data_IF_045743666059
#
_entry.id   IF_045743666059
#
_cell.length_a   1.000
_cell.length_b   1.000
_cell.length_c   1.000
_cell.angle_alpha   90.00
_cell.angle_beta   90.00
_cell.angle_gamma   90.00
#
_symmetry.space_group_name_H-M   'P 1'
#
loop_
_entity.id
_entity.type
_entity.pdbx_description
1 polymer ?
#
# COMPACT_ATOMS: atom_id res chain seq x y z
N UNK A 1 -24.58 -53.13 21.28
CA UNK A 1 -23.74 -53.66 20.88
C UNK A 1 -23.65 -53.17 19.47
N UNK A 2 -23.51 -52.12 19.01
CA UNK A 2 -22.59 -51.73 18.22
C UNK A 2 -21.27 -51.37 18.04
N UNK A 3 -20.74 -52.02 17.22
CA UNK A 3 -19.06 -51.56 17.11
C UNK A 3 -19.05 -50.73 15.84
N UNK A 4 -18.76 -49.24 16.27
CA UNK A 4 -18.67 -47.94 15.50
C UNK A 4 -17.33 -48.17 14.53
N UNK A 5 -17.22 -49.18 13.54
CA UNK A 5 -16.18 -49.19 12.70
C UNK A 5 -15.59 -48.29 12.21
N UNK A 6 -14.89 -46.78 12.73
CA UNK A 6 -14.10 -46.17 11.97
C UNK A 6 -13.58 -46.43 11.37
N UNK A 7 -13.83 -46.91 9.59
CA UNK A 7 -13.22 -46.84 8.35
C UNK A 7 -11.65 -45.88 8.59
N UNK A 8 -11.21 -46.58 8.48
CA UNK A 8 -9.53 -45.97 8.30
C UNK A 8 -9.48 -45.24 7.23
N UNK A 9 -9.03 -43.75 7.21
CA UNK A 9 -9.14 -42.86 5.86
C UNK A 9 -8.02 -43.63 5.42
N UNK A 10 -7.91 -44.21 4.12
CA UNK A 10 -6.97 -44.73 3.67
C UNK A 10 -6.36 -44.36 2.78
N UNK A 11 -5.39 -43.22 3.20
CA UNK A 11 -4.89 -42.52 2.37
C UNK A 11 -3.56 -43.28 1.85
N UNK A 12 -3.36 -44.70 0.95
CA UNK A 12 -1.81 -44.98 1.08
C UNK A 12 -0.58 -44.41 0.23
N UNK A 13 0.55 -45.14 0.34
CA UNK A 13 1.79 -44.21 -0.22
C UNK A 13 1.41 -44.12 -1.54
N UNK A 14 0.73 -45.25 -2.49
CA UNK A 14 0.90 -45.43 -3.65
C UNK A 14 -0.24 -44.08 -4.05
N UNK A 15 -1.31 -43.91 -2.90
CA UNK A 15 -2.36 -42.96 -3.53
C UNK A 15 -1.79 -41.43 -3.24
N UNK A 16 -0.54 -41.55 -2.47
CA UNK A 16 0.15 -40.12 -2.56
C UNK A 16 0.36 -39.67 -3.61
N UNK A 17 1.52 -40.72 -3.85
CA UNK A 17 2.36 -40.61 -5.04
C UNK A 17 1.79 -40.07 -6.57
N UNK A 18 0.63 -40.99 -6.69
CA UNK A 18 -0.40 -40.93 -7.52
C UNK A 18 -0.78 -39.30 -7.90
N UNK A 19 -1.37 -39.01 -6.90
CA UNK A 19 -1.60 -37.64 -6.49
C UNK A 19 -1.09 -36.09 -6.64
N UNK A 20 0.95 -36.96 -6.36
CA UNK A 20 1.54 -35.59 -6.46
C UNK A 20 2.09 -35.74 -8.06
N UNK A 21 2.14 -37.23 -8.85
CA UNK A 21 2.44 -37.05 -10.30
C UNK A 21 1.46 -35.94 -11.16
N UNK A 22 -0.08 -36.08 -10.81
CA UNK A 22 -0.89 -35.64 -11.11
C UNK A 22 -0.85 -34.44 -11.18
N UNK A 23 -0.51 -33.48 -9.73
CA UNK A 23 -0.34 -31.94 -9.85
C UNK A 23 0.72 -31.75 -10.28
N UNK A 24 1.91 -32.14 -10.74
CA UNK A 24 2.89 -31.90 -11.08
C UNK A 24 2.63 -31.46 -12.71
N UNK A 25 2.09 -32.93 -13.40
CA UNK A 25 1.52 -32.80 -14.92
C UNK A 25 0.54 -31.62 -15.25
N UNK A 26 -0.38 -31.43 -13.72
CA UNK A 26 -1.25 -30.11 -13.95
C UNK A 26 -0.46 -28.75 -14.11
N UNK A 27 0.42 -28.82 -12.91
CA UNK A 27 1.27 -27.70 -13.12
C UNK A 27 2.07 -26.97 -14.13
N UNK A 28 2.91 -28.32 -14.73
CA UNK A 28 3.83 -28.25 -16.08
C UNK A 28 2.55 -27.83 -16.92
N UNK A 29 1.20 -28.38 -17.15
CA UNK A 29 0.35 -28.25 -18.24
C UNK A 29 -0.08 -26.58 -17.88
N UNK A 30 0.04 -25.78 -16.95
CA UNK A 30 -0.25 -24.40 -16.80
C UNK A 30 1.24 -23.75 -17.31
N UNK A 31 2.37 -24.12 -16.96
CA UNK A 31 3.35 -22.99 -17.83
C UNK A 31 3.73 -23.51 -19.03
N UNK A 32 3.17 -24.58 -19.81
CA UNK A 32 3.68 -25.40 -20.75
C UNK A 32 2.13 -24.95 -22.18
N UNK A 33 1.11 -25.12 -21.68
CA UNK A 33 0.00 -25.46 -22.51
C UNK A 33 -1.40 -24.43 -21.60
N UNK A 34 -1.09 -23.99 -20.99
CA UNK A 34 -2.06 -22.64 -20.12
C UNK A 34 -2.91 -21.50 -21.15
N UNK A 35 -3.92 -21.24 -21.00
CA UNK A 35 -4.86 -20.30 -22.17
C UNK A 35 -3.78 -18.64 -21.92
N UNK A 36 -2.96 -18.43 -21.25
CA UNK A 36 -1.72 -17.56 -21.41
C UNK A 36 -1.14 -17.19 -22.10
N UNK A 37 -0.51 -18.10 -22.62
CA UNK A 37 0.35 -17.92 -24.23
C UNK A 37 -0.57 -17.92 -25.65
N UNK A 38 -1.69 -18.92 -25.30
CA UNK A 38 -2.39 -18.57 -26.35
C UNK A 38 -3.45 -17.31 -26.76
N UNK A 39 -3.83 -16.93 -25.60
CA UNK A 39 -4.48 -15.34 -25.66
C UNK A 39 -3.33 -14.67 -26.08
N UNK A 40 -2.38 -14.85 -25.67
CA UNK A 40 -0.85 -14.06 -25.93
C UNK A 40 -0.51 -14.13 -27.36
N UNK A 41 -0.98 -15.28 -28.05
CA UNK A 41 -0.78 -15.61 -29.56
C UNK A 41 -2.10 -15.05 -30.03
N UNK A 42 -3.25 -15.31 -29.68
CA UNK A 42 -4.38 -14.86 -30.23
C UNK A 42 -4.07 -13.23 -30.44
N UNK A 43 -3.85 -12.53 -29.66
CA UNK A 43 -3.90 -11.01 -29.67
C UNK A 43 -2.99 -10.46 -30.71
N UNK A 44 -1.56 -11.05 -31.10
CA UNK A 44 -0.63 -10.73 -31.42
C UNK A 44 -0.82 -10.26 -32.81
N UNK A 45 -1.74 -10.57 -33.58
CA UNK A 45 -2.20 -9.83 -34.91
C UNK A 45 -2.55 -8.44 -34.37
N UNK A 46 -3.36 -7.98 -33.84
CA UNK A 46 -4.22 -6.74 -33.65
C UNK A 46 -3.31 -6.00 -32.72
N UNK A 47 -1.91 -5.76 -31.95
CA UNK A 47 -1.80 -5.56 -31.10
C UNK A 47 -1.01 -3.46 -31.23
N UNK A 48 -1.54 -3.23 -32.38
CA UNK A 48 -1.46 -1.95 -32.34
C UNK A 48 -2.87 -1.04 -32.39
N UNK A 49 -4.17 -1.87 -31.62
CA UNK A 49 -4.71 -1.17 -31.01
C UNK A 49 -5.22 -1.68 -29.94
N UNK A 50 -6.12 -0.71 -29.22
CA UNK A 50 -5.97 -0.27 -28.00
C UNK A 50 -6.53 -1.64 -27.38
N UNK A 51 -7.74 -2.27 -27.62
CA UNK A 51 -8.18 -3.30 -27.83
C UNK A 51 -7.35 -4.52 -27.80
N UNK A 52 -6.09 -4.31 -28.48
CA UNK A 52 -4.97 -5.42 -28.65
C UNK A 52 -4.26 -5.47 -27.70
N UNK A 53 -3.90 -4.71 -26.83
CA UNK A 53 -3.31 -3.86 -25.95
C UNK A 53 -3.82 -5.04 -24.36
N UNK A 54 -5.28 -4.18 -25.08
CA UNK A 54 -6.29 -4.45 -22.89
C UNK A 54 -6.29 -6.29 -23.14
N UNK A 55 -6.30 -6.55 -24.43
CA UNK A 55 -6.51 -8.31 -24.49
C UNK A 55 -5.00 -9.06 -24.29
N UNK A 56 -3.63 -8.09 -24.45
CA UNK A 56 -2.39 -8.62 -23.91
C UNK A 56 -2.29 -8.74 -22.35
N UNK A 57 -2.84 -7.78 -21.83
CA UNK A 57 -2.73 -7.18 -20.48
C UNK A 57 -3.24 -8.26 -19.60
N UNK A 58 -4.46 -8.59 -20.19
CA UNK A 58 -5.05 -9.88 -19.51
C UNK A 58 -4.95 -10.82 -19.67
N UNK A 59 -4.43 -11.57 -20.87
CA UNK A 59 -3.56 -12.13 -21.26
C UNK A 59 -1.83 -12.68 -20.31
N UNK A 60 -1.40 -11.87 -20.33
CA UNK A 60 -0.04 -11.60 -19.61
C UNK A 60 -0.59 -12.01 -17.53
N UNK A 61 -1.57 -11.45 -17.25
CA UNK A 61 -2.00 -11.02 -16.46
C UNK A 61 -2.69 -12.68 -15.64
N UNK A 62 -3.76 -13.61 -16.85
CA UNK A 62 -3.88 -14.61 -16.68
C UNK A 62 -2.83 -15.68 -16.54
N UNK A 63 -1.88 -15.34 -17.46
CA UNK A 63 -0.44 -16.46 -17.67
C UNK A 63 0.14 -16.60 -16.32
N UNK A 64 0.41 -15.20 -15.57
CA UNK A 64 0.87 -15.15 -14.16
C UNK A 64 0.29 -16.06 -12.99
N UNK A 65 -1.07 -15.84 -13.40
CA UNK A 65 -1.82 -16.89 -12.17
C UNK A 65 -1.96 -18.10 -12.16
N UNK A 66 -1.85 -18.50 -13.17
CA UNK A 66 -1.58 -20.19 -13.69
C UNK A 66 -0.36 -20.44 -13.40
N UNK A 67 0.88 -19.78 -13.73
CA UNK A 67 1.96 -19.95 -12.84
C UNK A 67 2.05 -19.97 -11.46
N UNK A 68 1.51 -18.86 -10.95
CA UNK A 68 1.34 -19.08 -9.39
C UNK A 68 0.83 -20.42 -8.83
N UNK A 69 -0.04 -20.48 -9.61
CA UNK A 69 -1.13 -21.79 -9.57
C UNK A 69 -0.26 -23.12 -9.33
N UNK A 70 0.56 -22.93 -10.41
CA UNK A 70 1.19 -24.14 -10.56
C UNK A 70 2.84 -24.35 -9.96
N UNK A 71 3.37 -22.97 -9.12
CA UNK A 71 3.73 -23.14 -8.07
C UNK A 71 3.87 -23.58 -7.09
N UNK A 72 2.43 -22.88 -6.66
CA UNK A 72 1.44 -23.98 -5.33
C UNK A 72 1.11 -25.37 -5.88
N UNK A 73 0.73 -25.95 -6.82
CA UNK A 73 0.46 -27.83 -7.45
C UNK A 73 2.14 -28.36 -7.17
N UNK A 74 2.72 -27.08 -7.61
CA UNK A 74 4.52 -28.15 -7.54
C UNK A 74 5.08 -28.49 -6.17
N UNK A 75 4.63 -27.44 -5.45
CA UNK A 75 4.99 -27.25 -3.67
C UNK A 75 4.14 -28.52 -3.30
N UNK A 76 2.82 -28.52 -3.19
CA UNK A 76 2.01 -29.62 -2.80
C UNK A 76 2.43 -31.22 -3.16
N UNK A 77 2.78 -31.05 -4.14
CA UNK A 77 3.33 -32.27 -4.88
C UNK A 77 4.55 -33.00 -4.11
N UNK A 78 5.15 -31.72 -4.33
CA UNK A 78 7.06 -31.87 -3.66
C UNK A 78 6.73 -32.65 -1.82
N UNK A 79 5.76 -31.99 -1.14
CA UNK A 79 5.79 -32.56 0.16
C UNK A 79 5.09 -33.57 0.49
N UNK A 80 3.82 -34.36 -0.47
CA UNK A 80 3.09 -35.65 -1.29
C UNK A 80 4.22 -36.44 -0.85
N UNK A 81 5.07 -36.45 -1.63
CA UNK A 81 6.46 -37.24 -2.25
C UNK A 81 6.99 -37.25 -0.74
N UNK A 82 7.52 -36.43 -0.66
CA UNK A 82 8.07 -36.38 0.85
C UNK A 82 7.54 -37.54 1.89
N UNK A 83 6.00 -36.86 2.34
CA UNK A 83 5.62 -37.52 3.36
C UNK A 83 5.69 -39.52 2.73
N UNK A 84 5.51 -39.64 1.33
CA UNK A 84 5.55 -40.73 0.97
C UNK A 84 6.81 -41.94 1.42
N UNK A 85 7.38 -40.59 0.92
CA UNK A 85 8.86 -41.52 1.37
C UNK A 85 9.55 -41.84 2.64
N UNK A 86 9.14 -40.89 3.56
CA UNK A 86 9.36 -41.24 4.88
C UNK A 86 8.31 -42.43 5.38
N UNK A 87 7.44 -42.01 4.73
CA UNK A 87 6.44 -43.60 5.47
C UNK A 87 6.79 -45.02 5.08
N UNK A 88 7.33 -45.10 3.42
CA UNK A 88 8.13 -46.03 2.95
C UNK A 88 9.40 -46.46 4.15
N UNK A 89 10.07 -45.87 4.41
CA UNK A 89 11.24 -45.55 5.84
C UNK A 89 10.54 -45.60 6.85
N UNK A 90 9.39 -45.94 7.47
CA UNK A 90 8.76 -46.15 8.61
C UNK A 90 9.15 -45.42 9.54
N UNK A 91 9.07 -44.18 9.48
CA UNK A 91 9.29 -42.53 9.98
C UNK A 91 8.76 -41.86 9.90
N UNK A 92 6.93 -42.93 10.50
CA UNK A 92 5.67 -42.05 10.47
C UNK A 92 5.97 -40.76 11.19
N UNK A 93 6.57 -40.70 12.70
CA UNK A 93 6.51 -39.58 13.31
C UNK A 93 6.87 -37.89 12.22
N UNK A 94 7.95 -38.54 11.54
CA UNK A 94 8.13 -37.26 10.40
C UNK A 94 7.44 -36.73 9.37
N UNK A 95 7.06 -38.05 8.95
CA UNK A 95 5.49 -37.74 7.52
C UNK A 95 4.55 -37.00 8.50
N UNK A 96 3.80 -37.12 9.30
CA UNK A 96 3.20 -36.69 10.54
C UNK A 96 3.58 -35.13 10.29
N UNK A 97 4.47 -34.79 10.50
CA UNK A 97 5.38 -33.47 10.98
C UNK A 97 5.33 -32.02 9.97
N UNK A 98 5.34 -32.93 8.49
CA UNK A 98 4.84 -32.04 6.93
C UNK A 98 3.88 -31.42 7.27
N UNK A 99 4.06 -30.08 7.31
CA UNK A 99 2.71 -28.83 7.33
C UNK A 99 2.30 -28.41 6.07
N UNK A 100 1.44 -29.34 5.46
CA UNK A 100 0.31 -29.63 4.40
C UNK A 100 -0.34 -27.87 4.21
N UNK A 101 -0.36 -27.25 5.61
CA UNK A 101 -1.04 -25.93 5.23
C UNK A 101 -0.18 -25.25 4.41
N UNK A 102 -1.35 -24.46 3.38
CA UNK A 102 -0.67 -23.13 2.24
C UNK A 102 0.31 -22.40 3.24
N UNK A 103 1.47 -21.61 2.86
CA UNK A 103 2.01 -20.91 3.75
C UNK A 103 0.89 -19.46 3.70
N UNK A 104 1.44 -19.13 5.16
CA UNK A 104 0.57 -17.88 5.46
C UNK A 104 0.88 -17.37 4.36
N UNK A 105 0.46 -16.99 3.12
CA UNK A 105 0.49 -15.81 2.04
C UNK A 105 -0.06 -15.33 2.06
N UNK A 106 0.08 -14.08 2.98
CA UNK A 106 -0.64 -12.63 2.58
C UNK A 106 -0.93 -12.62 1.13
N UNK A 107 -2.73 -12.65 0.58
CA UNK A 107 -3.11 -12.81 -0.64
C UNK A 107 -2.46 -11.07 -1.08
N UNK A 108 -1.52 -10.98 -1.44
CA UNK A 108 -0.99 -10.10 -2.31
C UNK A 108 -1.22 -9.70 -3.47
N UNK A 109 -1.95 -8.52 -3.44
CA UNK A 109 -2.82 -8.41 -4.76
C UNK A 109 -1.75 -8.13 -6.02
N UNK A 110 -2.13 -8.21 -7.03
CA UNK A 110 -1.06 -8.32 -8.19
C UNK A 110 -0.62 -6.99 -8.42
N UNK A 111 0.22 -6.46 -8.56
CA UNK A 111 0.50 -4.98 -8.02
C UNK A 111 0.62 -4.70 -6.55
N UNK A 112 1.35 -5.30 -6.40
CA UNK A 112 1.88 -4.92 -4.79
C UNK A 112 3.26 -5.08 -4.69
N UNK A 113 4.33 -5.21 -5.35
CA UNK A 113 5.81 -5.33 -5.91
C UNK A 113 6.45 -4.32 -6.78
N UNK A 114 7.45 -3.70 -6.28
CA UNK A 114 7.53 -2.78 -7.70
C UNK A 114 8.55 -3.21 -8.86
N UNK A 115 7.83 -3.19 -9.82
CA UNK A 115 8.07 -3.03 -11.47
C UNK A 115 7.20 -4.21 -11.35
N UNK A 116 5.99 -4.61 -11.03
CA UNK A 116 4.53 -5.27 -11.51
C UNK A 116 3.90 -4.69 -12.46
N UNK A 117 3.18 -4.78 -13.66
CA UNK A 117 2.13 -4.51 -13.97
C UNK A 117 1.10 -4.40 -12.87
N UNK A 118 0.47 -2.61 -12.50
CA UNK A 118 -0.93 -2.49 -11.57
C UNK A 118 -0.36 -2.17 -10.23
N UNK A 119 1.44 -1.95 -10.12
CA UNK A 119 2.14 -1.39 -9.16
C UNK A 119 1.64 -0.11 -8.40
N UNK A 120 0.88 -0.21 -7.07
CA UNK A 120 0.75 1.20 -7.30
C UNK A 120 1.36 0.96 -5.57
N UNK A 121 2.14 2.62 -5.33
CA UNK A 121 3.13 1.63 -4.23
C UNK A 121 2.04 2.63 -2.75
N UNK A 122 0.74 3.36 -3.00
CA UNK A 122 -0.19 3.29 -2.37
C UNK A 122 -1.10 2.21 -1.26
N UNK A 123 -0.92 1.19 -2.06
CA UNK A 123 -1.93 -0.12 -2.50
C UNK A 123 -1.49 -0.25 -0.89
N UNK A 124 -0.34 -0.75 -0.10
CA UNK A 124 -0.23 -1.21 1.36
C UNK A 124 -0.88 -0.48 2.06
N UNK A 125 -0.79 0.85 2.17
CA UNK A 125 -1.22 2.03 3.15
C UNK A 125 -2.65 2.49 2.81
N UNK A 126 -3.52 1.67 1.45
CA UNK A 126 -4.66 2.05 1.38
C UNK A 126 -5.68 0.71 2.16
N UNK A 127 -4.38 -0.49 2.21
CA UNK A 127 -4.91 -1.87 2.42
C UNK A 127 -4.85 -1.96 4.33
N UNK A 128 -3.75 -1.43 4.88
CA UNK A 128 -3.75 -1.08 6.07
C UNK A 128 -4.90 -0.04 6.59
N UNK A 129 -5.08 1.41 6.38
CA UNK A 129 -6.16 2.31 6.88
C UNK A 129 -7.41 1.37 6.74
N UNK A 130 -8.17 0.49 5.45
CA UNK A 130 -8.76 -0.33 5.65
C UNK A 130 -9.12 -1.27 6.59
N UNK A 131 -8.17 -1.68 6.76
CA UNK A 131 -8.11 -2.73 8.01
C UNK A 131 -8.17 -2.12 9.05
N UNK A 132 -7.57 -1.52 9.63
CA UNK A 132 -7.46 -0.54 10.36
C UNK A 132 -9.23 0.37 10.56
N UNK A 133 -9.84 0.37 9.91
CA UNK A 133 -11.53 0.84 9.85
C UNK A 133 -11.16 2.18 9.72
N UNK A 134 -10.08 3.00 9.41
CA UNK A 134 -9.99 4.83 8.80
C UNK A 134 -10.29 4.87 7.42
N UNK A 135 -10.54 4.37 6.50
CA UNK A 135 -10.59 4.05 4.98
C UNK A 135 -11.77 3.53 4.40
N UNK A 136 -12.49 4.31 3.77
CA UNK A 136 -13.75 3.62 3.29
C UNK A 136 -13.88 3.47 1.79
N UNK A 137 -13.36 2.65 0.81
CA UNK A 137 -12.89 2.45 -0.51
C UNK A 137 -11.67 3.48 -0.71
N UNK A 138 -11.82 3.92 -2.35
CA UNK A 138 -10.18 3.97 -2.84
C UNK A 138 -9.82 5.49 -2.53
N UNK A 139 -8.73 5.89 -1.90
CA UNK A 139 -7.97 7.37 -1.76
C UNK A 139 -8.24 8.20 -2.91
N UNK A 140 -8.31 9.41 -2.89
CA UNK A 140 -8.13 10.60 -3.95
C UNK A 140 -7.42 11.86 -3.52
N UNK A 141 -7.18 12.48 -4.31
CA UNK A 141 -6.58 13.95 -4.08
C UNK A 141 -5.36 14.24 -3.38
N UNK A 142 -5.24 14.73 -2.15
CA UNK A 142 -4.29 15.17 -1.26
C UNK A 142 -4.03 13.95 -0.21
N UNK A 143 -4.95 13.14 0.07
CA UNK A 143 -5.17 12.08 0.58
C UNK A 143 -4.05 10.65 0.32
N UNK A 144 -4.70 10.67 -1.48
CA UNK A 144 -3.99 9.67 -1.86
C UNK A 144 -1.82 10.06 -1.78
N UNK A 145 -2.25 11.51 -2.38
CA UNK A 145 -0.62 12.13 -2.67
C UNK A 145 0.14 11.62 -1.10
N UNK A 146 -0.32 12.43 0.27
CA UNK A 146 0.00 11.82 1.44
C UNK A 146 0.46 10.27 1.39
N UNK A 147 -0.14 9.40 0.74
CA UNK A 147 0.26 7.42 0.91
C UNK A 147 1.41 7.43 -0.03
N UNK A 148 1.22 8.14 -1.00
CA UNK A 148 2.13 7.97 -1.93
C UNK A 148 3.37 8.85 -1.34
N UNK A 149 3.55 9.94 -1.18
CA UNK A 149 4.63 10.57 -0.40
C UNK A 149 5.16 9.67 1.01
N UNK A 150 4.17 8.65 1.67
CA UNK A 150 4.42 8.23 2.63
C UNK A 150 5.48 6.54 2.20
N UNK A 151 4.86 6.48 1.15
CA UNK A 151 5.66 5.31 0.09
C UNK A 151 6.88 6.00 -0.27
N UNK A 152 6.84 7.00 -0.82
CA UNK A 152 8.59 7.64 -1.30
C UNK A 152 9.62 7.85 -0.49
N UNK A 153 9.11 7.77 0.94
CA UNK A 153 10.01 8.48 1.82
C UNK A 153 10.04 6.52 2.99
N UNK A 154 9.62 6.09 2.34
CA UNK A 154 10.14 4.51 3.13
C UNK A 154 9.34 4.79 4.67
N UNK A 155 7.96 5.36 4.79
CA UNK A 155 7.13 5.31 6.00
C UNK A 155 6.38 4.19 6.18
N UNK A 156 6.50 3.85 7.05
CA UNK A 156 5.68 2.10 7.56
C UNK A 156 4.57 2.20 7.50
N UNK A 157 3.72 1.47 6.61
CA UNK A 157 2.05 1.73 6.76
C UNK A 157 1.51 1.57 8.24
N UNK A 158 2.23 1.57 9.15
CA UNK A 158 1.13 1.46 10.73
C UNK A 158 1.67 2.57 11.30
N UNK A 159 2.69 3.34 10.75
CA UNK A 159 3.21 4.89 11.50
C UNK A 159 1.65 5.93 10.55
N UNK A 160 1.47 5.48 9.29
CA UNK A 160 0.45 6.64 8.94
C UNK A 160 -0.64 6.40 9.46
N UNK A 161 -1.41 4.91 9.77
CA UNK A 161 -2.05 4.43 10.56
C UNK A 161 -2.41 4.87 12.08
N UNK A 162 -1.49 5.25 12.78
CA UNK A 162 -1.24 5.55 14.12
C UNK A 162 -1.82 7.20 13.69
N UNK A 163 -0.85 7.58 13.11
CA UNK A 163 -1.29 9.55 12.35
C UNK A 163 -2.77 9.29 12.24
N UNK A 164 -3.06 8.43 11.34
CA UNK A 164 -4.45 8.72 11.35
C UNK A 164 -5.82 8.29 11.78
N UNK A 165 -5.18 7.66 12.90
CA UNK A 165 -6.27 7.17 13.98
C UNK A 165 -6.15 8.39 15.60
N UNK A 166 -5.12 8.72 15.70
CA UNK A 166 -4.85 9.06 17.04
C UNK A 166 -5.74 10.81 16.55
N UNK A 167 -4.78 11.45 15.57
CA UNK A 167 -5.44 12.83 15.04
C UNK A 167 -6.67 12.87 14.12
N UNK A 168 -7.28 12.04 13.79
CA UNK A 168 -8.02 11.56 13.14
C UNK A 168 -8.32 12.25 11.79
N UNK A 169 -6.90 11.91 10.91
CA UNK A 169 -6.72 12.56 9.63
C UNK A 169 -7.84 11.70 8.86
N UNK A 170 -8.86 12.14 8.18
CA UNK A 170 -9.59 11.72 6.80
C UNK A 170 -9.02 12.59 5.67
N UNK A 171 -10.16 11.77 4.80
CA UNK A 171 -9.86 12.68 2.77
C UNK A 171 -10.09 14.01 3.58
N UNK A 172 -11.15 14.43 4.17
CA UNK A 172 -11.44 15.99 4.74
C UNK A 172 -10.58 16.16 5.06
N UNK A 173 -9.96 15.90 5.72
CA UNK A 173 -8.49 16.77 6.73
C UNK A 173 -7.94 17.72 5.68
N UNK A 174 -7.84 17.53 4.26
CA UNK A 174 -7.06 17.77 3.40
C UNK A 174 -7.92 19.02 2.70
N UNK A 175 -9.06 19.26 2.94
CA UNK A 175 -10.18 19.95 2.03
C UNK A 175 -9.18 21.22 2.61
N UNK A 176 -8.68 21.98 3.45
CA UNK A 176 -8.04 23.01 3.65
C UNK A 176 -6.83 23.45 3.02
N UNK A 177 -6.34 22.96 2.28
CA UNK A 177 -5.50 23.20 1.30
C UNK A 177 -6.02 23.26 -0.42
N UNK A 178 -7.30 23.16 -0.37
CA UNK A 178 -7.49 22.97 -2.00
C UNK A 178 -7.89 24.63 -1.70
N UNK A 179 -7.37 24.75 -3.35
CA UNK A 179 -7.80 26.23 -3.64
C UNK A 179 -6.15 27.51 -3.55
N UNK A 180 -5.94 26.55 -2.68
CA UNK A 180 -4.21 27.56 -1.95
C UNK A 180 -3.45 27.15 -2.91
N UNK A 181 -2.44 28.44 -3.77
CA UNK A 181 -1.28 28.27 -4.45
C UNK A 181 -0.39 27.02 -4.17
N UNK A 182 -0.07 26.47 -4.76
CA UNK A 182 0.91 25.24 -4.57
C UNK A 182 2.57 25.49 -5.05
N UNK A 183 3.62 25.40 -4.59
CA UNK A 183 4.50 25.32 -4.97
C UNK A 183 5.43 24.08 -4.16
N UNK A 184 6.06 23.72 -5.34
CA UNK A 184 7.09 21.84 -5.18
C UNK A 184 8.29 22.88 -5.10
N UNK A 185 9.33 22.37 -4.22
CA UNK A 185 10.75 22.44 -4.12
C UNK A 185 11.46 21.65 -5.37
N UNK A 186 12.65 21.35 -5.58
CA UNK A 186 13.32 20.47 -6.42
C UNK A 186 13.92 19.12 -5.86
N UNK A 187 13.37 19.27 -4.01
CA UNK A 187 13.49 17.79 -3.81
C UNK A 187 11.96 16.92 -4.23
N UNK A 188 10.91 17.74 -3.84
CA UNK A 188 9.85 17.31 -4.00
C UNK A 188 8.86 17.64 -2.74
N UNK A 189 9.16 18.41 -2.34
CA UNK A 189 8.62 19.02 -0.99
C UNK A 189 7.49 19.91 -1.38
N UNK A 190 6.29 19.83 -0.98
CA UNK A 190 5.28 20.66 -1.05
C UNK A 190 5.07 21.82 -0.29
N UNK A 191 4.68 23.30 -0.22
CA UNK A 191 4.34 24.14 -0.34
C UNK A 191 2.89 25.20 -0.06
N UNK A 192 1.85 25.31 0.00
CA UNK A 192 0.69 25.98 0.26
C UNK A 192 1.24 27.57 0.11
N UNK A 193 0.68 28.52 -0.81
CA UNK A 193 0.95 29.96 -0.36
C UNK A 193 -0.81 30.17 0.23
N UNK A 194 -0.46 30.87 1.65
CA UNK A 194 -1.68 31.22 2.42
C UNK A 194 -2.35 32.34 1.71
N UNK A 195 -3.82 32.64 1.52
CA UNK A 195 -4.23 33.21 0.74
C UNK A 195 -4.24 34.80 1.59
N UNK A 196 -4.52 36.02 1.27
CA UNK A 196 -4.80 37.36 1.65
C UNK A 196 -6.12 36.62 2.50
N UNK A 197 -6.49 37.61 3.47
CA UNK A 197 -7.95 36.80 4.25
C UNK A 197 -8.11 35.47 4.70
N UNK A 198 -6.76 34.76 4.87
CA UNK A 198 -6.98 33.03 5.55
C UNK A 198 -7.30 33.23 7.19
N UNK A 199 -7.86 32.44 7.39
CA UNK A 199 -8.53 32.68 9.05
C UNK A 199 -7.27 32.07 10.13
N UNK A 200 -6.91 32.15 11.51
CA UNK A 200 -5.88 31.83 12.19
C UNK A 200 -6.11 30.35 12.33
N UNK A 201 -7.64 29.81 11.93
CA UNK A 201 -7.47 28.76 12.38
C UNK A 201 -7.10 27.40 11.18
N UNK A 202 -7.70 28.32 9.42
CA UNK A 202 -6.82 27.37 8.38
C UNK A 202 -5.76 27.94 8.29
N UNK A 203 -4.91 28.79 8.56
CA UNK A 203 -3.27 28.75 8.42
C UNK A 203 -2.74 27.94 9.15
N UNK A 204 -3.37 27.52 10.77
CA UNK A 204 -3.02 26.43 11.50
C UNK A 204 -3.46 24.71 11.00
N UNK A 205 -4.16 24.89 10.50
CA UNK A 205 -4.67 23.31 9.60
C UNK A 205 -3.83 23.41 8.61
N UNK A 206 -3.75 24.24 7.83
CA UNK A 206 -2.66 24.06 6.70
C UNK A 206 -1.37 23.89 7.16
N UNK A 207 -0.57 24.73 7.42
CA UNK A 207 0.21 24.63 7.93
C UNK A 207 0.32 22.85 8.67
N UNK A 208 -0.40 22.14 9.25
CA UNK A 208 -0.14 21.12 10.03
C UNK A 208 -0.57 19.92 9.10
N UNK A 209 -1.43 20.15 7.71
CA UNK A 209 -1.83 19.34 7.15
C UNK A 209 -0.72 19.40 5.99
N UNK A 210 -0.23 20.34 5.52
CA UNK A 210 0.97 20.43 4.64
C UNK A 210 2.60 20.15 5.37
N UNK A 211 2.70 19.75 6.03
CA UNK A 211 3.27 18.69 7.34
C UNK A 211 2.69 17.18 7.23
N UNK A 212 2.13 17.03 7.17
CA UNK A 212 1.38 15.71 6.90
C UNK A 212 1.49 15.29 5.34
N UNK A 213 0.91 15.94 4.73
CA UNK A 213 0.93 15.35 3.16
C UNK A 213 2.55 15.13 3.29
N UNK A 214 3.66 15.90 3.45
CA UNK A 214 5.15 16.07 2.89
C UNK A 214 5.62 14.60 3.56
N UNK A 215 5.14 13.50 4.14
CA UNK A 215 5.37 12.22 4.82
C UNK A 215 6.88 12.28 5.16
N UNK A 216 6.88 13.23 5.78
CA UNK A 216 8.41 13.11 6.54
C UNK A 216 9.85 14.13 5.17
N UNK A 217 9.07 14.79 4.63
CA UNK A 217 10.21 15.65 4.05
C UNK A 217 10.07 16.78 4.71
N UNK A 218 10.35 16.82 5.81
CA UNK A 218 10.02 18.20 6.33
C UNK A 218 10.81 19.19 6.85
N UNK A 219 10.70 20.01 7.35
CA UNK A 219 11.69 21.53 7.50
C UNK A 219 12.94 20.95 7.92
N UNK A 220 13.74 20.77 5.94
CA UNK A 220 14.90 20.94 6.90
C UNK A 220 15.53 21.96 6.21
N UNK A 221 16.51 22.46 6.95
CA UNK A 221 17.66 24.11 6.08
C UNK A 221 17.46 24.05 4.78
N UNK A 222 16.39 24.91 4.36
CA UNK A 222 16.67 25.18 2.83
C UNK A 222 17.60 26.02 2.45
N UNK A 223 18.90 26.43 3.41
CA UNK A 223 20.03 27.51 3.58
C UNK A 223 21.57 26.63 4.13
N UNK A 224 21.36 25.54 4.22
CA UNK A 224 22.82 25.23 4.94
C UNK A 224 23.22 25.85 5.94
N UNK A 225 22.38 26.71 6.75
CA UNK A 225 22.75 27.20 7.91
C UNK A 225 21.92 25.78 8.88
N UNK A 226 23.11 25.22 9.70
CA UNK A 226 22.91 23.90 10.56
C UNK A 226 22.52 25.05 11.87
N UNK A 227 21.38 25.13 12.20
CA UNK A 227 21.28 26.00 13.26
C UNK A 227 19.31 25.89 13.15
N UNK A 228 18.72 24.94 13.09
CA UNK A 228 17.06 24.37 13.42
C UNK A 228 16.95 24.61 15.04
N UNK A 229 16.45 25.34 15.34
CA UNK A 229 16.16 25.32 16.61
C UNK A 229 16.01 24.42 17.85
N UNK A 230 15.12 23.21 17.21
CA UNK A 230 15.24 22.13 17.81
C UNK A 230 15.48 20.94 16.87
N UNK A 231 16.01 19.92 16.98
CA UNK A 231 16.57 18.46 16.50
C UNK A 231 14.77 17.63 15.81
N UNK A 232 15.87 17.16 14.68
CA UNK A 232 14.94 16.73 13.87
C UNK A 232 14.10 15.62 14.36
N UNK A 233 12.79 15.20 14.27
CA UNK A 233 11.70 14.19 14.83
C UNK A 233 11.55 13.50 13.86
N UNK A 234 11.78 11.88 14.06
CA UNK A 234 10.93 11.09 12.65
C UNK A 234 9.38 11.39 12.22
N UNK A 235 8.96 11.23 11.31
CA UNK A 235 7.79 11.41 10.91
C UNK A 235 6.88 10.12 11.66
N UNK A 236 6.24 10.76 12.52
CA UNK A 236 5.19 9.95 13.74
C UNK A 236 3.87 10.65 14.03
N UNK A 237 3.16 9.90 14.97
CA UNK A 237 1.84 10.60 15.62
C UNK A 237 2.75 11.10 16.36
N UNK A 238 3.65 10.96 17.22
CA UNK A 238 4.11 11.89 17.91
C UNK A 238 4.70 13.55 17.86
N UNK A 239 4.90 13.35 16.70
CA UNK A 239 5.29 14.52 15.80
C UNK A 239 4.30 15.54 15.74
N UNK A 240 3.46 14.46 14.75
CA UNK A 240 2.26 15.39 14.34
C UNK A 240 1.54 15.84 16.02
N UNK A 241 1.61 15.42 16.75
CA UNK A 241 1.29 15.99 18.11
C UNK A 241 2.02 17.41 18.69
N UNK A 242 3.07 17.08 18.62
CA UNK A 242 4.40 17.98 19.27
C UNK A 242 3.64 19.34 17.98
N UNK A 243 3.82 19.21 16.99
CA UNK A 243 3.41 20.66 15.77
C UNK A 243 2.04 21.34 16.14
N UNK A 244 1.05 20.16 16.89
CA UNK A 244 0.09 20.65 17.14
C UNK A 244 -0.01 21.65 18.76
N UNK A 245 0.60 20.98 19.85
CA UNK A 245 1.25 21.27 21.09
C UNK A 245 1.60 23.02 21.05
N UNK A 246 2.31 23.13 19.88
CA UNK A 246 3.39 24.58 19.23
C UNK A 246 2.53 25.15 18.73
N UNK A 247 1.58 24.94 17.78
CA UNK A 247 0.47 26.20 17.23
C UNK A 247 -0.32 26.41 18.20
N UNK A 248 -1.16 25.43 19.38
CA UNK A 248 -1.34 25.94 20.31
C UNK A 248 -0.88 26.94 21.51
N UNK A 249 0.49 26.85 21.96
CA UNK A 249 1.32 27.82 22.38
C UNK A 249 1.61 28.86 21.53
N UNK A 250 1.12 29.03 20.48
CA UNK A 250 2.12 30.25 19.61
C UNK A 250 0.23 30.69 18.98
N UNK A 251 -0.76 30.45 19.58
CA UNK A 251 -1.79 30.63 19.20
C UNK A 251 -1.74 32.58 18.82
N UNK A 252 -0.59 33.27 19.45
CA UNK A 252 -0.57 34.89 19.51
C UNK A 252 -0.04 35.24 17.63
N UNK A 253 1.01 34.16 17.29
CA UNK A 253 1.23 34.38 15.59
C UNK A 253 -0.08 34.41 14.75
N UNK A 254 -0.70 33.48 14.86
CA UNK A 254 -1.95 33.18 14.19
C UNK A 254 -2.81 34.11 14.23
N UNK A 255 -3.19 34.90 15.20
CA UNK A 255 -3.66 36.02 15.23
C UNK A 255 -3.22 37.44 14.76
N UNK A 256 -1.96 37.26 14.29
CA UNK A 256 -1.54 38.19 13.95
C UNK A 256 -1.85 38.23 12.10
N UNK A 257 -1.84 36.75 11.57
CA UNK A 257 -2.22 36.90 10.50
C UNK A 257 -3.88 37.01 9.87
N UNK A 258 -4.61 36.73 10.83
CA UNK A 258 -6.03 37.60 11.07
C UNK A 258 -6.12 39.07 10.83
N UNK A 259 -4.95 39.71 11.65
CA UNK A 259 -4.93 41.16 11.85
C UNK A 259 -4.02 41.68 10.44
N UNK A 260 -3.47 40.82 9.95
CA UNK A 260 -2.64 41.40 8.57
C UNK A 260 -4.08 40.85 7.10
N UNK A 261 -4.81 40.29 7.30
CA UNK A 261 -5.99 40.26 6.49
C UNK A 261 -6.79 41.18 6.43
N UNK A 262 -7.26 41.71 7.89
CA UNK A 262 -8.00 42.96 8.27
C UNK A 262 -7.49 44.18 7.58
N UNK A 263 -6.23 44.38 7.23
CA UNK A 263 -5.79 45.27 6.75
C UNK A 263 -6.56 46.22 5.69
N UNK A 264 -7.95 46.37 5.54
CA UNK A 264 -8.55 47.14 4.39
C UNK A 264 -8.33 47.95 3.70
N UNK A 265 -8.67 47.54 2.25
CA UNK A 265 -7.65 48.72 1.03
C UNK A 265 -7.58 50.02 1.34
N UNK A 266 -6.50 50.50 1.10
CA UNK A 266 -5.90 51.93 0.80
C UNK A 266 -6.91 52.56 -0.45
N UNK A 267 -8.30 52.96 -0.03
CA UNK A 267 -8.79 53.40 -0.88
C UNK A 267 -8.26 54.75 -2.11
N UNK A 268 -7.96 54.22 -3.19
CA UNK A 268 -7.60 55.33 -4.24
C UNK A 268 -8.86 56.41 -4.35
N UNK A 269 -9.59 57.23 -3.63
CA UNK A 269 -10.37 58.13 -3.76
C UNK A 269 -9.67 58.86 -4.38
N UNK A 270 -10.18 59.37 -5.80
CA UNK A 270 -9.39 60.36 -6.69
C UNK A 270 -9.08 61.58 -6.17
N UNK A 271 -8.02 62.32 -7.06
CA UNK A 271 -7.38 63.68 -7.37
C UNK A 271 -6.21 63.43 -8.66
#
# INVERSE_FOLDING_TARGET
>A
MGLDVTVPLGVTVGSLRDTSTGLESLASGFYNDGAGPELATAAGPVAGLDTGSACREVGDAFLRRAQALGDAASTFAGKLDSAAFLYEHGDSAAAERIEFDPPEEEEKRIGDDPGEPGYDPVNEYEDALREAGLLDGPSDGFYREWLANAAKNDVPPEVIVDIARRHNITPQSFDVLKGMERVTDNDGKTYFILPSGVSAKDARDATLMTYVLNAGTGYEDSRGSGKNSFAETPYAADEVQRIIDRQESNSWSYVGAELSADALPLRQTEC
#
